data_IF_615438265008
#
_entry.id   IF_615438265008
#
_cell.length_a   1.000
_cell.length_b   1.000
_cell.length_c   1.000
_cell.angle_alpha   90.00
_cell.angle_beta   90.00
_cell.angle_gamma   90.00
#
_symmetry.space_group_name_H-M   'P 1'
#
loop_
_entity.id
_entity.type
_entity.pdbx_description
1 polymer ?
#
# COMPACT_ATOMS: atom_id res chain seq x y z
N UNK A 1 35.32 -38.32 -60.23
CA UNK A 1 33.38 -39.36 -59.72
C UNK A 1 32.92 -37.73 -59.60
N UNK A 2 31.25 -38.05 -59.80
CA UNK A 2 30.29 -36.88 -60.23
C UNK A 2 29.94 -35.81 -59.30
N UNK A 3 29.92 -34.96 -59.05
CA UNK A 3 28.47 -33.44 -58.35
C UNK A 3 27.63 -34.22 -57.11
N UNK A 4 27.56 -33.05 -56.32
CA UNK A 4 26.27 -32.71 -55.60
C UNK A 4 26.52 -32.94 -54.26
N UNK A 5 26.06 -31.97 -53.46
CA UNK A 5 25.78 -32.67 -52.00
C UNK A 5 25.77 -31.09 -50.50
N UNK A 6 24.81 -29.78 -51.31
CA UNK A 6 24.07 -29.11 -50.14
C UNK A 6 24.69 -28.87 -48.72
N UNK A 7 24.87 -27.46 -48.63
CA UNK A 7 25.09 -26.48 -47.43
C UNK A 7 23.66 -27.02 -46.68
N UNK A 8 23.80 -27.62 -44.99
CA UNK A 8 22.70 -27.37 -44.08
C UNK A 8 23.14 -27.01 -42.99
N UNK A 9 23.91 -25.44 -42.21
CA UNK A 9 23.66 -24.45 -41.15
C UNK A 9 22.33 -24.75 -40.23
N UNK A 10 22.57 -25.58 -39.38
CA UNK A 10 21.83 -25.96 -38.12
C UNK A 10 21.87 -26.36 -37.30
N UNK A 11 21.91 -25.70 -35.77
CA UNK A 11 22.56 -26.15 -34.78
C UNK A 11 23.46 -25.26 -34.48
N UNK A 12 23.72 -24.06 -33.74
CA UNK A 12 24.06 -23.62 -32.61
C UNK A 12 24.22 -21.92 -32.29
N UNK A 13 22.15 -21.14 -32.78
CA UNK A 13 22.23 -20.72 -31.84
C UNK A 13 21.33 -20.42 -31.65
N UNK A 14 20.31 -20.44 -30.51
CA UNK A 14 19.72 -20.42 -29.89
C UNK A 14 19.32 -20.05 -28.45
N UNK A 15 20.20 -19.56 -28.34
CA UNK A 15 20.03 -18.54 -26.66
C UNK A 15 19.87 -17.34 -27.42
N UNK A 16 18.57 -17.35 -27.57
CA UNK A 16 18.33 -15.96 -27.95
C UNK A 16 16.86 -15.10 -27.44
N UNK A 17 16.75 -14.37 -26.29
CA UNK A 17 15.37 -14.10 -25.70
C UNK A 17 14.42 -14.08 -26.83
N UNK A 18 13.05 -15.20 -26.86
CA UNK A 18 11.69 -15.14 -27.71
C UNK A 18 11.09 -14.49 -25.47
N UNK A 19 10.81 -13.01 -25.89
CA UNK A 19 9.82 -12.66 -24.66
C UNK A 19 8.53 -12.86 -25.39
N UNK A 20 7.96 -13.74 -24.95
CA UNK A 20 6.55 -14.53 -25.32
C UNK A 20 5.53 -13.41 -24.80
N UNK A 21 4.94 -12.92 -25.52
CA UNK A 21 3.91 -11.95 -25.26
C UNK A 21 2.76 -13.29 -25.41
N UNK A 22 2.26 -13.19 -24.28
CA UNK A 22 0.85 -14.31 -24.08
C UNK A 22 -0.17 -13.42 -25.05
N UNK A 23 -0.44 -14.22 -26.27
CA UNK A 23 -1.63 -13.68 -27.15
C UNK A 23 -2.83 -14.47 -26.52
N UNK A 24 -3.94 -13.43 -25.69
CA UNK A 24 -5.36 -13.80 -25.46
C UNK A 24 -6.50 -12.80 -26.79
N UNK A 25 -7.24 -14.17 -26.92
CA UNK A 25 -8.24 -13.43 -28.34
C UNK A 25 -9.41 -13.02 -27.56
N UNK A 26 -9.82 -11.81 -26.88
CA UNK A 26 -10.23 -10.78 -28.08
C UNK A 26 -11.25 -9.70 -26.97
N UNK A 27 -10.64 -8.50 -27.46
CA UNK A 27 -11.24 -7.72 -26.52
C UNK A 27 -11.95 -6.31 -27.92
N UNK A 28 -13.90 -6.55 -27.19
CA UNK A 28 -14.38 -5.23 -28.04
C UNK A 28 -15.53 -5.31 -26.35
N UNK A 29 -15.30 -4.52 -26.07
CA UNK A 29 -16.21 -3.83 -25.20
C UNK A 29 -17.28 -2.27 -25.51
N UNK A 30 -18.29 -2.31 -25.76
CA UNK A 30 -19.03 -1.24 -25.51
C UNK A 30 -20.50 -1.61 -25.06
N UNK A 31 -21.33 -1.57 -23.90
CA UNK A 31 -22.43 -0.21 -24.11
C UNK A 31 -22.96 0.44 -22.48
N UNK A 32 -22.12 1.15 -22.13
CA UNK A 32 -23.00 1.91 -21.43
C UNK A 32 -22.19 3.55 -21.45
N UNK A 33 -21.72 3.93 -22.65
CA UNK A 33 -21.82 5.16 -23.45
C UNK A 33 -23.14 5.46 -23.40
N UNK A 34 -23.52 6.07 -22.18
CA UNK A 34 -24.48 7.01 -22.66
C UNK A 34 -23.42 8.38 -23.54
N UNK A 35 -23.70 7.85 -24.80
CA UNK A 35 -23.03 9.43 -25.79
C UNK A 35 -23.14 10.15 -24.75
N UNK A 36 -21.87 10.59 -24.68
CA UNK A 36 -22.06 11.90 -24.05
C UNK A 36 -22.11 12.94 -25.16
N UNK A 37 -23.78 12.93 -24.66
CA UNK A 37 -24.25 14.37 -25.56
C UNK A 37 -23.51 15.48 -25.65
N UNK A 38 -22.69 15.68 -27.01
CA UNK A 38 -22.32 16.74 -27.02
C UNK A 38 -21.38 18.00 -26.41
N UNK A 39 -20.63 17.05 -25.36
CA UNK A 39 -19.76 17.82 -25.00
C UNK A 39 -18.55 18.60 -25.27
N UNK A 40 -19.07 19.79 -25.65
CA UNK A 40 -17.81 20.51 -26.03
C UNK A 40 -16.47 20.47 -25.51
N UNK A 41 -15.70 19.81 -26.29
CA UNK A 41 -14.30 19.26 -25.71
C UNK A 41 -13.96 20.89 -25.91
N UNK A 42 -13.09 21.29 -24.56
CA UNK A 42 -12.76 22.37 -24.19
C UNK A 42 -11.24 22.56 -24.19
N UNK A 43 -10.84 21.08 -24.36
CA UNK A 43 -8.83 20.97 -24.60
C UNK A 43 -8.70 20.03 -25.27
N UNK A 44 -7.68 20.13 -26.05
CA UNK A 44 -6.70 19.73 -26.91
C UNK A 44 -6.61 17.76 -26.47
N UNK A 45 -6.44 17.79 -25.14
CA UNK A 45 -5.82 16.54 -24.28
C UNK A 45 -7.38 15.38 -24.53
N UNK A 46 -8.56 16.76 -24.24
CA UNK A 46 -9.57 15.66 -24.38
C UNK A 46 -9.90 15.05 -25.59
N UNK A 47 -9.85 15.92 -26.74
CA UNK A 47 -9.92 15.28 -28.03
C UNK A 47 -9.13 14.20 -28.36
N UNK A 48 -7.75 14.57 -28.27
CA UNK A 48 -6.94 13.48 -28.33
C UNK A 48 -7.46 12.37 -27.93
N UNK A 49 -7.84 11.92 -26.30
CA UNK A 49 -8.05 11.04 -25.74
C UNK A 49 -9.10 10.35 -26.07
N UNK A 50 -10.42 11.44 -26.80
CA UNK A 50 -11.65 10.41 -27.33
C UNK A 50 -11.09 9.60 -28.65
N UNK A 51 -10.64 10.69 -30.00
CA UNK A 51 -10.42 10.02 -30.55
C UNK A 51 -9.26 8.67 -30.81
N UNK A 52 -8.35 8.51 -29.70
CA UNK A 52 -7.57 7.76 -29.47
C UNK A 52 -8.87 6.45 -28.76
N UNK A 53 -9.33 6.61 -27.57
CA UNK A 53 -10.27 5.77 -27.42
C UNK A 53 -11.20 5.20 -28.47
N UNK A 54 -11.92 5.74 -29.71
CA UNK A 54 -12.82 5.92 -31.11
C UNK A 54 -11.77 4.85 -31.46
N UNK A 55 -10.63 5.07 -31.83
CA UNK A 55 -9.61 4.53 -32.86
C UNK A 55 -9.26 3.04 -32.70
N UNK A 56 -8.90 2.71 -31.21
CA UNK A 56 -8.75 1.93 -30.47
C UNK A 56 -10.15 0.61 -29.90
N UNK A 57 -11.17 1.01 -29.54
CA UNK A 57 -12.27 0.17 -29.61
C UNK A 57 -12.62 -0.19 -31.11
N UNK A 58 -12.09 0.43 -32.33
CA UNK A 58 -12.72 0.11 -33.62
C UNK A 58 -12.39 -1.22 -34.61
N UNK A 59 -11.34 -1.32 -33.62
CA UNK A 59 -10.19 -2.34 -34.23
C UNK A 59 -10.23 -3.87 -33.36
N UNK A 60 -10.19 -5.04 -34.47
CA UNK A 60 -10.06 -6.44 -34.23
C UNK A 60 -10.00 -7.18 -33.55
N UNK A 61 -8.66 -6.73 -33.25
CA UNK A 61 -7.75 -7.27 -31.84
C UNK A 61 -7.09 -6.22 -30.83
N UNK A 62 -7.16 -7.14 -29.54
CA UNK A 62 -6.65 -6.55 -28.64
C UNK A 62 -5.01 -6.38 -28.29
N UNK A 63 -4.70 -6.63 -29.61
CA UNK A 63 -2.79 -6.36 -30.05
C UNK A 63 -3.07 -4.73 -30.40
N UNK A 64 -3.89 -4.82 -31.69
CA UNK A 64 -4.33 -3.61 -32.59
C UNK A 64 -4.22 -2.49 -31.71
N UNK A 65 -5.61 -2.91 -30.65
CA UNK A 65 -6.26 -1.78 -29.77
C UNK A 65 -4.91 -1.78 -28.84
N UNK A 66 -4.35 -2.12 -28.42
CA UNK A 66 -3.46 -2.03 -27.58
C UNK A 66 -1.97 -1.25 -27.76
N UNK A 67 -1.75 -1.42 -29.50
CA UNK A 67 -0.72 -0.39 -30.05
C UNK A 67 -1.41 0.68 -30.56
N UNK A 68 -2.34 1.36 -30.39
CA UNK A 68 -2.94 2.38 -31.01
C UNK A 68 -2.85 3.41 -29.90
N UNK A 69 -3.98 2.60 -28.65
CA UNK A 69 -3.75 3.17 -27.66
C UNK A 69 -2.53 3.93 -27.10
N UNK A 70 -1.56 2.96 -27.05
CA UNK A 70 -0.58 3.61 -26.16
C UNK A 70 0.23 4.74 -27.80
N UNK A 71 0.41 4.81 -28.72
CA UNK A 71 1.00 5.60 -29.74
C UNK A 71 -0.12 7.06 -29.34
N UNK A 72 -1.15 6.73 -29.25
CA UNK A 72 -2.52 8.11 -29.00
C UNK A 72 -1.83 8.18 -27.68
N UNK A 73 -1.54 7.71 -26.79
CA UNK A 73 -1.05 8.39 -25.08
C UNK A 73 0.31 9.20 -25.32
N UNK A 74 0.81 8.53 -26.10
CA UNK A 74 2.44 8.96 -26.60
C UNK A 74 2.08 10.32 -27.25
N UNK A 75 1.26 10.01 -28.33
CA UNK A 75 1.09 11.23 -28.63
C UNK A 75 0.21 12.53 -28.33
N UNK A 76 -0.28 12.27 -26.74
CA UNK A 76 -0.76 12.97 -25.54
C UNK A 76 0.16 14.07 -25.04
N UNK A 77 1.41 12.94 -24.57
CA UNK A 77 2.76 13.64 -23.88
C UNK A 77 3.41 14.34 -24.60
N UNK A 78 3.24 13.85 -25.58
CA UNK A 78 4.56 14.77 -26.93
C UNK A 78 3.88 16.32 -27.35
N UNK A 79 2.36 16.35 -26.99
CA UNK A 79 1.66 17.41 -27.51
C UNK A 79 1.74 18.48 -26.75
N UNK A 80 2.53 19.73 -27.42
CA UNK A 80 2.39 20.88 -26.59
C UNK A 80 1.16 22.05 -26.15
N UNK A 81 -0.07 21.10 -26.93
CA UNK A 81 -1.11 21.87 -26.27
C UNK A 81 -1.74 21.21 -25.06
N UNK A 82 -1.66 20.17 -25.46
CA UNK A 82 -2.06 19.38 -23.78
C UNK A 82 -1.33 19.62 -22.36
N UNK A 83 -1.92 19.46 -21.17
CA UNK A 83 -1.69 20.17 -19.92
C UNK A 83 -0.85 18.97 -19.40
N UNK A 84 -0.26 19.64 -18.37
CA UNK A 84 0.70 18.50 -17.38
C UNK A 84 0.09 17.33 -16.99
N UNK A 85 -1.40 17.65 -16.69
CA UNK A 85 -2.14 16.39 -16.19
C UNK A 85 -2.66 15.43 -16.90
N UNK A 86 -2.79 15.78 -18.02
CA UNK A 86 -3.23 15.21 -19.17
C UNK A 86 -2.22 14.30 -19.15
N UNK A 87 -0.96 15.15 -19.30
CA UNK A 87 0.64 14.31 -19.92
C UNK A 87 0.45 13.07 -18.81
N UNK A 88 0.38 13.66 -17.41
CA UNK A 88 0.91 13.01 -16.33
C UNK A 88 0.23 11.34 -16.67
N UNK A 89 -1.21 11.91 -16.56
CA UNK A 89 -1.77 10.31 -16.52
C UNK A 89 -1.62 9.70 -18.03
N UNK A 90 -1.13 10.68 -19.20
CA UNK A 90 -1.02 9.86 -20.61
C UNK A 90 0.26 8.76 -20.31
N UNK A 91 1.09 9.23 -19.52
CA UNK A 91 2.43 8.45 -18.83
C UNK A 91 1.90 7.49 -18.55
N UNK A 92 1.44 7.62 -17.54
CA UNK A 92 1.05 6.75 -16.43
C UNK A 92 0.08 5.11 -17.20
N UNK A 93 -0.61 5.81 -18.44
CA UNK A 93 -1.59 5.05 -19.22
C UNK A 93 -0.27 3.84 -20.20
N UNK A 94 0.86 4.83 -20.53
CA UNK A 94 1.93 3.99 -21.18
C UNK A 94 2.47 2.85 -20.19
N UNK A 95 2.96 2.81 -19.29
CA UNK A 95 3.36 2.47 -18.27
C UNK A 95 2.84 1.21 -18.14
N UNK A 96 1.34 1.50 -17.22
CA UNK A 96 0.40 0.64 -17.14
C UNK A 96 0.47 -1.04 -18.43
N UNK A 97 0.15 -0.49 -19.38
CA UNK A 97 0.23 -2.02 -20.47
C UNK A 97 1.64 -1.97 -20.91
N UNK A 98 3.02 -2.35 -20.32
CA UNK A 98 4.42 -2.65 -20.35
C UNK A 98 4.29 -3.59 -19.76
N UNK A 99 3.90 -3.71 -18.45
CA UNK A 99 4.72 -4.80 -17.80
C UNK A 99 3.87 -5.85 -17.80
N UNK A 100 4.52 -6.69 -18.60
CA UNK A 100 4.71 -8.37 -19.62
C UNK A 100 3.07 -8.89 -19.34
N UNK A 101 1.89 -8.06 -19.61
CA UNK A 101 0.32 -8.31 -19.27
C UNK A 101 0.17 -8.61 -20.81
N UNK A 102 -1.16 -9.33 -20.23
CA UNK A 102 -2.11 -10.13 -21.54
C UNK A 102 -1.96 -8.93 -22.59
N UNK A 103 -2.45 -8.59 -23.68
CA UNK A 103 -3.06 -7.61 -24.67
C UNK A 103 -4.07 -7.05 -24.42
N UNK A 104 -5.42 -7.81 -23.90
CA UNK A 104 -6.66 -7.48 -23.39
C UNK A 104 -6.26 -6.80 -21.91
N UNK A 105 -5.29 -7.34 -20.94
CA UNK A 105 -5.42 -6.81 -19.89
C UNK A 105 -4.83 -4.92 -20.21
N UNK A 106 -3.69 -4.91 -21.39
CA UNK A 106 -3.17 -3.72 -21.51
C UNK A 106 -4.40 -2.77 -21.81
N UNK A 107 -4.83 -3.39 -23.17
CA UNK A 107 -5.91 -2.24 -23.81
C UNK A 107 -6.79 -1.86 -22.64
N UNK A 108 -7.38 -3.10 -21.32
CA UNK A 108 -8.85 -2.35 -20.45
C UNK A 108 -7.79 -1.59 -19.63
N UNK A 109 -6.60 -1.34 -19.27
CA UNK A 109 -6.19 -0.14 -18.52
C UNK A 109 -5.95 0.86 -18.98
N UNK A 110 -5.77 0.91 -20.84
CA UNK A 110 -5.49 2.17 -21.10
C UNK A 110 -6.93 2.83 -21.45
N UNK A 111 -7.86 2.25 -21.78
CA UNK A 111 -9.27 2.87 -21.91
C UNK A 111 -9.67 3.42 -20.38
N UNK A 112 -9.25 2.91 -18.83
CA UNK A 112 -9.41 3.64 -17.62
C UNK A 112 -8.92 5.07 -18.09
N UNK A 113 -7.91 4.58 -18.13
CA UNK A 113 -7.03 6.38 -18.39
C UNK A 113 -7.45 6.85 -19.14
N UNK A 114 -8.28 7.19 -20.37
CA UNK A 114 -8.65 7.39 -21.64
C UNK A 114 -9.89 8.16 -20.72
N UNK A 115 -10.17 7.27 -20.87
CA UNK A 115 -12.11 7.67 -20.27
C UNK A 115 -11.72 8.64 -19.09
N UNK A 116 -10.66 8.62 -17.93
CA UNK A 116 -10.29 9.47 -17.28
C UNK A 116 -10.14 11.43 -17.93
N UNK A 117 -9.26 11.08 -18.66
CA UNK A 117 -8.93 12.26 -19.55
C UNK A 117 -10.36 12.50 -20.49
N UNK A 118 -11.00 12.20 -20.87
CA UNK A 118 -11.95 12.69 -21.60
C UNK A 118 -13.17 12.91 -20.78
N UNK A 119 -13.15 12.75 -19.85
CA UNK A 119 -14.32 13.12 -18.83
C UNK A 119 -13.68 14.87 -17.93
N UNK A 120 -12.66 14.83 -18.06
CA UNK A 120 -11.91 15.79 -17.38
C UNK A 120 -11.16 15.64 -16.05
N UNK A 121 -10.01 16.21 -16.21
CA UNK A 121 -9.23 15.91 -14.82
C UNK A 121 -9.45 16.97 -13.68
N UNK A 122 -10.11 16.54 -12.53
CA UNK A 122 -10.52 17.79 -11.57
C UNK A 122 -10.21 17.25 -10.15
N UNK A 123 -10.19 18.04 -9.01
CA UNK A 123 -9.28 17.60 -7.71
C UNK A 123 -7.83 17.44 -8.06
N UNK A 124 -7.50 16.83 -6.57
CA UNK A 124 -6.02 16.97 -6.73
C UNK A 124 -5.18 15.56 -7.19
N UNK A 125 -4.34 15.81 -7.70
CA UNK A 125 -3.46 14.94 -8.31
C UNK A 125 -3.07 13.86 -7.82
N UNK A 126 -2.83 13.64 -6.65
CA UNK A 126 -2.83 12.56 -5.55
C UNK A 126 -4.00 11.38 -5.98
N UNK A 127 -5.06 11.95 -5.44
CA UNK A 127 -6.40 11.51 -5.18
C UNK A 127 -6.94 10.73 -6.70
N UNK A 128 -6.90 11.39 -8.01
CA UNK A 128 -6.80 11.16 -9.23
C UNK A 128 -5.99 10.36 -9.80
N UNK A 129 -4.80 10.04 -9.73
CA UNK A 129 -3.62 8.96 -9.85
C UNK A 129 -4.19 7.68 -9.32
N UNK A 130 -4.41 7.85 -8.02
CA UNK A 130 -5.18 6.83 -7.15
C UNK A 130 -6.44 6.11 -7.58
N UNK A 131 -7.50 6.77 -7.93
CA UNK A 131 -9.06 6.45 -8.71
C UNK A 131 -8.71 5.79 -9.61
N UNK A 132 -7.43 6.44 -10.59
CA UNK A 132 -6.89 5.74 -11.90
C UNK A 132 -6.54 4.10 -11.92
N UNK A 133 -5.51 4.36 -11.24
CA UNK A 133 -4.65 3.27 -10.57
C UNK A 133 -5.47 2.54 -10.10
N UNK A 134 -6.76 2.23 -9.19
CA UNK A 134 -7.56 1.30 -8.69
C UNK A 134 -8.44 0.37 -9.56
N UNK A 135 -9.19 1.66 -10.77
CA UNK A 135 -10.16 1.23 -11.58
C UNK A 135 -9.18 0.57 -12.79
N UNK A 136 -8.51 0.77 -13.19
CA UNK A 136 -7.05 0.16 -14.17
C UNK A 136 -7.00 -1.42 -13.54
N UNK A 137 -6.41 -1.32 -12.09
CA UNK A 137 -6.31 -2.92 -11.32
C UNK A 137 -7.56 -3.57 -11.34
N UNK A 138 -8.44 -2.79 -11.47
CA UNK A 138 -9.80 -3.71 -10.82
C UNK A 138 -10.65 -4.39 -12.75
N UNK A 139 -10.31 -3.27 -13.76
CA UNK A 139 -9.83 -3.96 -14.86
C UNK A 139 -9.21 -5.28 -15.62
N UNK A 140 -8.56 -5.57 -14.69
CA UNK A 140 -7.29 -6.54 -15.30
C UNK A 140 -7.74 -7.95 -14.35
N UNK A 141 -7.12 -9.59 -14.74
CA UNK A 141 -7.91 -10.45 -14.45
C UNK A 141 -6.85 -11.02 -13.31
N UNK A 142 -5.86 -11.11 -13.68
CA UNK A 142 -4.74 -11.66 -12.55
C UNK A 142 -3.97 -10.55 -11.39
N UNK A 143 -3.81 -11.30 -10.04
CA UNK A 143 -3.27 -10.38 -9.06
C UNK A 143 -2.17 -9.92 -9.18
N UNK A 144 -1.21 -10.47 -9.95
CA UNK A 144 0.38 -9.91 -10.69
C UNK A 144 0.04 -8.93 -11.59
N UNK A 145 -0.87 -8.65 -12.31
CA UNK A 145 -0.87 -7.66 -13.13
C UNK A 145 -1.56 -6.46 -12.43
N UNK A 146 -2.46 -6.75 -11.07
CA UNK A 146 -2.97 -5.54 -10.52
C UNK A 146 -2.22 -5.02 -9.67
N UNK A 147 -1.08 -6.25 -9.40
CA UNK A 147 0.08 -5.55 -8.56
C UNK A 147 1.26 -4.59 -8.91
N UNK A 148 1.33 -4.94 -10.28
CA UNK A 148 2.37 -4.31 -11.18
C UNK A 148 1.06 -2.94 -11.31
N UNK A 149 0.26 -2.93 -12.12
CA UNK A 149 -0.32 -1.60 -11.66
C UNK A 149 -0.31 -0.62 -10.61
N UNK A 150 -0.58 -1.01 -9.35
CA UNK A 150 -1.12 -0.58 -8.34
C UNK A 150 0.54 0.35 -8.05
N UNK A 151 1.81 -0.85 -8.04
CA UNK A 151 3.42 0.18 -7.65
C UNK A 151 3.56 1.08 -8.78
N UNK A 152 2.99 1.06 -9.88
CA UNK A 152 3.11 1.88 -10.52
C UNK A 152 2.58 3.41 -10.53
N UNK A 153 1.00 3.28 -9.91
CA UNK A 153 0.45 4.16 -9.82
C UNK A 153 1.04 5.02 -8.27
N UNK A 154 1.05 4.22 -7.45
CA UNK A 154 1.75 4.69 -5.87
C UNK A 154 2.94 5.30 -6.91
N UNK A 155 3.82 4.97 -7.30
CA UNK A 155 4.83 5.52 -7.83
C UNK A 155 5.17 6.71 -8.49
N UNK A 156 4.07 6.78 -9.36
CA UNK A 156 3.26 7.81 -10.11
C UNK A 156 2.58 8.88 -8.74
N UNK A 157 2.08 8.84 -8.14
CA UNK A 157 1.75 9.54 -6.83
C UNK A 157 2.83 10.46 -5.98
N UNK A 158 3.97 9.43 -5.63
CA UNK A 158 5.11 9.80 -5.08
C UNK A 158 5.91 10.88 -5.82
N UNK A 159 6.06 10.71 -7.00
CA UNK A 159 6.59 11.15 -8.00
C UNK A 159 5.81 12.88 -8.24
N UNK A 160 4.83 12.77 -8.28
CA UNK A 160 3.92 13.55 -9.19
C UNK A 160 3.95 14.76 -8.13
N UNK A 161 4.37 16.15 -8.70
CA UNK A 161 4.49 17.43 -8.03
C UNK A 161 3.21 18.25 -7.47
N UNK A 162 2.05 17.84 -7.97
CA UNK A 162 0.79 18.37 -7.55
C UNK A 162 0.36 17.42 -6.37
N UNK A 163 0.51 16.03 -6.22
CA UNK A 163 0.33 15.29 -5.03
C UNK A 163 0.96 16.05 -3.62
N UNK A 164 -0.40 16.14 -2.83
CA UNK A 164 0.38 16.73 -1.69
C UNK A 164 1.23 15.50 -0.82
N UNK A 165 1.79 16.50 0.51
CA UNK A 165 2.83 15.24 1.51
C UNK A 165 2.39 14.11 2.11
N UNK A 166 0.94 14.05 2.19
CA UNK A 166 0.07 12.93 3.31
C UNK A 166 -0.16 12.36 1.92
N UNK A 167 -0.43 12.25 0.60
CA UNK A 167 -0.84 11.44 -0.08
C UNK A 167 0.76 10.79 -0.47
N UNK A 168 1.70 11.24 -0.67
CA UNK A 168 3.14 10.47 -1.37
C UNK A 168 3.80 9.92 -0.24
N UNK A 169 2.84 10.01 1.12
CA UNK A 169 3.46 9.48 2.65
C UNK A 169 2.78 8.00 2.17
N UNK A 170 1.54 8.05 2.39
CA UNK A 170 0.52 7.49 1.98
C UNK A 170 0.90 6.26 1.12
N UNK A 171 1.28 6.71 -0.40
CA UNK A 171 1.41 6.13 -1.54
C UNK A 171 3.05 5.47 -1.27
N UNK A 172 4.01 6.15 -0.76
CA UNK A 172 5.59 4.99 0.01
C UNK A 172 5.26 4.17 0.62
N UNK A 173 3.85 4.01 1.36
CA UNK A 173 3.61 3.00 2.45
C UNK A 173 3.22 2.11 1.79
N UNK A 174 2.30 2.11 0.66
CA UNK A 174 1.39 1.36 -0.34
C UNK A 174 3.17 0.36 -1.17
N UNK A 175 3.68 1.41 -1.36
CA UNK A 175 4.69 0.82 -2.50
C UNK A 175 5.37 -0.81 -1.63
N UNK A 176 5.66 -0.51 -0.14
CA UNK A 176 6.51 -0.97 0.82
C UNK A 176 5.55 -2.56 1.05
N UNK A 177 4.58 -2.22 0.99
CA UNK A 177 3.38 -3.46 1.75
C UNK A 177 3.30 -4.26 0.76
N UNK A 178 3.68 -3.88 -0.77
CA UNK A 178 3.77 -5.42 -1.25
C UNK A 178 4.76 -5.73 -1.80
N UNK A 179 6.16 -5.30 -1.38
CA UNK A 179 7.73 -6.01 -1.56
C UNK A 179 7.97 -7.10 -0.23
N UNK A 180 8.71 -7.67 -0.55
CA UNK A 180 9.42 -8.74 -0.04
C UNK A 180 8.17 -9.73 0.56
N UNK A 181 7.99 -11.30 0.68
CA UNK A 181 7.08 -11.81 1.81
C UNK A 181 5.73 -11.90 1.95
N UNK A 182 5.08 -11.09 0.62
CA UNK A 182 3.80 -11.37 0.43
C UNK A 182 3.29 -11.59 -0.90
N UNK A 183 2.00 -12.64 -0.76
CA UNK A 183 1.63 -13.45 -2.37
C UNK A 183 1.36 -12.50 -3.26
N UNK A 184 0.48 -11.97 -4.61
CA UNK A 184 0.39 -11.31 -5.37
C UNK A 184 -1.49 -10.90 -4.61
N UNK A 185 -2.02 -11.48 -4.28
CA UNK A 185 -2.92 -11.58 -3.65
C UNK A 185 -3.32 -10.84 -2.39
N UNK A 186 -2.43 -11.03 -1.70
CA UNK A 186 -2.38 -10.20 -0.15
C UNK A 186 -1.63 -8.91 -0.71
N UNK A 187 -0.91 -8.71 -1.56
CA UNK A 187 -0.07 -7.21 -1.92
C UNK A 187 -1.30 -6.07 -2.67
N UNK A 188 -1.88 -7.22 -3.39
CA UNK A 188 -2.86 -5.93 -3.79
C UNK A 188 -4.47 -5.62 -3.49
N UNK A 189 -4.33 -6.61 -2.47
CA UNK A 189 -5.20 -5.95 -1.21
C UNK A 189 -4.58 -5.20 -0.38
N UNK A 190 -3.63 -5.26 -0.01
CA UNK A 190 -2.98 -3.98 1.20
C UNK A 190 -2.83 -2.77 -0.13
N UNK A 191 -2.31 -3.08 -0.71
CA UNK A 191 -2.37 -1.72 -1.90
C UNK A 191 -3.50 -0.66 -2.29
N UNK A 192 -4.97 -2.26 -2.75
CA UNK A 192 -6.11 -1.29 -2.88
C UNK A 192 -6.70 -0.65 -1.58
N UNK A 193 -6.72 -0.77 -0.17
CA UNK A 193 -6.76 0.07 1.16
C UNK A 193 -5.78 1.17 1.29
N UNK A 194 -4.72 1.13 0.03
CA UNK A 194 -3.97 2.44 0.66
C UNK A 194 -4.33 3.56 -0.63
N UNK A 195 -4.60 2.77 -1.77
CA UNK A 195 -5.00 3.92 -3.26
C UNK A 195 -6.94 4.07 -2.43
N UNK A 196 -7.28 3.57 -2.05
CA UNK A 196 -8.99 3.93 -1.57
C UNK A 196 -8.90 5.39 -0.13
N UNK A 197 -7.62 5.23 0.25
CA UNK A 197 -7.33 6.05 1.52
C UNK A 197 -7.67 7.50 1.06
N UNK A 198 -6.51 7.34 -0.29
CA UNK A 198 -6.00 8.37 -0.91
C UNK A 198 -6.74 8.72 -2.05
N UNK A 199 -7.47 8.31 -2.11
CA UNK A 199 -9.17 9.02 -3.00
C UNK A 199 -10.05 9.28 -2.35
N UNK A 200 -10.21 8.67 -0.50
CA UNK A 200 -11.22 9.27 0.32
C UNK A 200 -10.73 10.43 0.52
N UNK A 201 -9.57 10.88 0.38
CA UNK A 201 -8.91 12.42 1.14
C UNK A 201 -8.18 11.55 2.51
N UNK A 202 -7.27 12.49 2.70
CA UNK A 202 -5.88 11.97 3.97
C UNK A 202 -6.74 13.60 4.84
N UNK A 203 -7.02 12.60 6.18
CA UNK A 203 -7.37 13.70 7.19
C UNK A 203 -7.01 13.59 8.59
N UNK A 204 -7.15 14.36 9.06
CA UNK A 204 -6.36 14.22 10.93
C UNK A 204 -4.72 14.21 10.59
N UNK A 205 -4.56 14.11 12.03
CA UNK A 205 -2.68 13.47 12.24
C UNK A 205 -2.02 12.29 11.23
N UNK A 206 -1.02 12.47 10.43
CA UNK A 206 -0.64 11.97 9.58
C UNK A 206 -0.13 10.57 9.89
N UNK A 207 0.23 10.67 11.08
CA UNK A 207 0.62 9.19 12.15
C UNK A 207 -0.99 8.15 12.14
N UNK A 208 -2.12 8.77 13.06
CA UNK A 208 -3.20 8.13 12.63
C UNK A 208 -3.67 7.20 11.53
N UNK A 209 -3.55 8.30 10.16
CA UNK A 209 -3.73 8.06 8.90
C UNK A 209 -2.89 6.97 8.26
N UNK A 210 -1.94 6.87 8.79
CA UNK A 210 -0.44 6.01 8.71
C UNK A 210 -0.92 4.59 9.43
N UNK A 211 -1.42 5.06 10.46
CA UNK A 211 -2.13 3.87 11.33
C UNK A 211 -2.91 2.99 11.19
N UNK A 212 -4.42 3.74 10.50
CA UNK A 212 -5.37 3.56 10.21
C UNK A 212 -5.16 2.64 8.84
N UNK A 213 -4.61 3.12 7.68
CA UNK A 213 -4.27 2.16 6.45
C UNK A 213 -3.18 1.01 7.02
N UNK A 214 -2.65 0.92 7.89
CA UNK A 214 -1.44 -0.19 7.93
C UNK A 214 -2.38 -1.16 8.69
N UNK A 215 -3.50 -0.76 9.69
CA UNK A 215 -4.15 -1.77 10.66
C UNK A 215 -5.19 -2.32 9.22
N UNK A 216 -5.65 -1.64 8.51
CA UNK A 216 -7.00 -1.69 7.42
C UNK A 216 -6.48 -2.91 6.58
N UNK A 217 -4.95 -2.60 5.78
CA UNK A 217 -3.91 -3.46 4.87
C UNK A 217 -4.06 -5.14 5.79
N UNK A 218 -3.60 -4.79 6.91
CA UNK A 218 -3.14 -5.55 7.69
C UNK A 218 -3.91 -7.02 7.92
N UNK A 219 -5.35 -6.85 7.94
CA UNK A 219 -6.26 -7.40 8.28
C UNK A 219 -6.84 -7.69 6.73
N UNK A 220 -6.34 -7.62 5.81
CA UNK A 220 -6.60 -8.13 4.59
C UNK A 220 -5.93 -9.35 3.77
N UNK A 221 -4.75 -9.37 4.15
CA UNK A 221 -3.89 -10.44 3.72
C UNK A 221 -4.23 -11.67 4.32
N UNK A 222 -3.28 -12.67 4.16
CA UNK A 222 -4.19 -13.95 4.18
C UNK A 222 -3.32 -15.00 5.23
N UNK A 223 -2.37 -14.39 6.08
CA UNK A 223 -1.64 -14.61 6.97
C UNK A 223 -0.83 -13.68 7.88
N UNK A 224 -1.02 -14.55 9.31
CA UNK A 224 -0.54 -13.95 10.53
C UNK A 224 1.27 -13.30 10.27
N UNK A 225 1.44 -13.80 9.57
CA UNK A 225 3.30 -13.53 9.13
C UNK A 225 3.21 -12.15 7.89
N UNK A 226 2.46 -12.40 7.09
CA UNK A 226 2.05 -11.28 6.26
C UNK A 226 1.61 -9.86 6.70
N UNK A 227 0.41 -10.01 8.02
CA UNK A 227 -0.06 -8.67 8.80
C UNK A 227 1.55 -8.39 9.75
N UNK A 228 1.83 -9.62 10.10
CA UNK A 228 3.00 -9.03 11.10
C UNK A 228 4.26 -8.09 10.37
N UNK A 229 4.11 -8.33 9.24
CA UNK A 229 5.24 -7.72 8.23
C UNK A 229 4.84 -6.41 7.59
N UNK A 230 3.88 -6.06 7.41
CA UNK A 230 2.83 -5.13 7.60
C UNK A 230 2.41 -3.84 8.49
N UNK A 231 2.53 -4.77 9.44
CA UNK A 231 2.16 -4.06 10.78
C UNK A 231 3.31 -3.24 11.14
N UNK A 232 4.51 -4.12 11.11
CA UNK A 232 6.20 -3.42 11.10
C UNK A 232 6.80 -2.38 10.16
N UNK A 233 6.11 -2.63 8.77
CA UNK A 233 6.57 -1.42 8.16
C UNK A 233 5.46 -0.16 8.33
N UNK A 234 4.30 -0.09 8.86
CA UNK A 234 3.41 0.63 8.83
C UNK A 234 4.21 1.45 10.32
N UNK A 235 4.15 0.97 11.34
CA UNK A 235 4.81 1.16 12.38
C UNK A 235 5.98 2.33 12.27
N UNK A 236 7.03 1.49 11.35
CA UNK A 236 8.31 1.97 11.19
C UNK A 236 7.64 3.81 10.38
N UNK A 237 6.96 3.08 9.49
CA UNK A 237 6.29 4.71 8.63
C UNK A 237 6.31 5.76 9.60
N UNK A 238 5.43 5.75 10.42
CA UNK A 238 4.87 6.40 11.46
C UNK A 238 6.13 7.41 12.30
N UNK A 239 7.17 6.37 12.84
CA UNK A 239 8.39 6.75 13.31
C UNK A 239 9.28 7.89 12.38
N UNK A 240 9.66 7.36 11.57
CA UNK A 240 10.70 7.87 10.54
C UNK A 240 9.65 8.80 9.67
N UNK A 241 7.92 9.04 10.21
CA UNK A 241 7.81 10.31 9.43
C UNK A 241 8.01 11.59 10.46
N UNK A 242 8.24 12.43 9.54
CA UNK A 242 8.07 14.18 10.33
C UNK A 242 7.32 14.65 10.68
N UNK A 243 5.68 14.25 10.34
CA UNK A 243 4.33 15.06 10.60
C UNK A 243 3.87 13.85 11.82
N UNK A 244 4.52 13.03 11.89
CA UNK A 244 4.20 12.50 12.84
C UNK A 244 4.53 12.97 14.36
N UNK A 245 3.23 13.28 15.26
CA UNK A 245 3.38 13.61 16.70
C UNK A 245 4.27 12.81 17.34
N UNK A 246 4.87 13.10 18.60
CA UNK A 246 5.68 12.91 19.70
C UNK A 246 4.81 11.23 20.13
N UNK A 247 3.84 11.76 20.16
CA UNK A 247 2.81 10.63 21.06
C UNK A 247 2.85 9.42 20.11
N UNK A 248 2.51 9.69 18.96
CA UNK A 248 2.43 8.82 17.87
C UNK A 248 3.71 7.75 17.59
N UNK A 249 5.04 8.57 17.73
CA UNK A 249 6.05 8.16 17.67
C UNK A 249 6.42 6.99 18.95
N UNK A 250 6.15 7.72 19.80
CA UNK A 250 6.39 6.86 21.40
C UNK A 250 5.37 5.70 21.31
N UNK A 251 4.37 5.26 20.97
CA UNK A 251 3.55 4.44 20.97
C UNK A 251 3.86 3.50 19.48
N UNK A 252 4.25 3.71 18.22
CA UNK A 252 5.05 3.26 17.50
C UNK A 252 5.96 2.42 17.48
N UNK A 253 7.20 3.32 17.92
CA UNK A 253 8.37 2.18 18.37
C UNK A 253 7.90 1.23 19.50
N UNK A 254 7.47 1.12 20.59
CA UNK A 254 6.56 0.45 21.70
C UNK A 254 5.94 -0.63 20.59
N UNK A 255 4.93 -0.28 19.54
CA UNK A 255 4.63 -1.77 18.36
C UNK A 255 5.52 -1.88 17.46
N UNK A 256 6.37 -1.43 17.53
CA UNK A 256 7.96 -2.47 16.83
C UNK A 256 8.38 -3.19 17.72
N UNK A 257 8.68 -3.41 18.70
CA UNK A 257 9.01 -3.83 20.33
C UNK A 257 8.30 -4.80 20.11
N UNK A 258 6.85 -4.75 20.32
CA UNK A 258 5.85 -5.69 20.46
C UNK A 258 6.09 -6.99 19.66
N UNK A 259 6.63 -7.90 19.75
CA UNK A 259 6.57 -9.19 18.35
C UNK A 259 8.07 -9.25 18.19
N UNK A 260 9.33 -8.39 18.78
CA UNK A 260 10.33 -8.88 18.03
C UNK A 260 11.54 -10.08 18.80
N UNK A 261 10.98 -10.49 19.59
CA UNK A 261 11.41 -11.76 20.91
C UNK A 261 10.09 -12.58 20.55
N UNK A 262 10.74 -14.11 20.34
CA UNK A 262 10.08 -14.99 20.53
C UNK A 262 8.62 -15.23 20.98
N UNK A 263 7.79 -14.69 19.77
CA UNK A 263 6.64 -14.61 20.04
C UNK A 263 5.78 -15.57 18.31
N UNK A 264 4.69 -16.50 18.81
CA UNK A 264 3.84 -16.59 17.81
C UNK A 264 3.60 -15.10 16.53
N UNK A 265 3.26 -15.45 15.70
CA UNK A 265 3.04 -14.40 14.65
C UNK A 265 1.64 -13.62 15.34
N UNK A 266 0.77 -14.59 15.02
CA UNK A 266 -0.70 -14.78 15.87
C UNK A 266 -0.73 -13.69 17.11
N UNK A 267 0.29 -13.30 17.67
CA UNK A 267 0.16 -12.87 18.85
C UNK A 267 0.83 -11.84 18.89
N UNK A 268 1.97 -11.65 18.29
CA UNK A 268 2.29 -10.44 17.69
C UNK A 268 1.51 -9.68 16.91
N UNK A 269 0.61 -9.99 16.00
CA UNK A 269 -0.16 -9.30 15.18
C UNK A 269 -1.31 -8.41 16.11
N UNK A 270 -2.11 -9.61 16.82
CA UNK A 270 -2.68 -8.89 17.80
C UNK A 270 -2.53 -8.13 18.74
N UNK A 271 -0.58 -7.73 19.49
CA UNK A 271 -0.33 -6.91 20.19
C UNK A 271 -0.21 -5.53 19.29
N UNK A 272 0.24 -5.61 18.15
CA UNK A 272 0.39 -4.41 17.41
C UNK A 272 -0.98 -4.15 16.89
N UNK A 273 -1.89 -5.01 16.88
CA UNK A 273 -3.05 -4.16 16.10
C UNK A 273 -4.00 -3.45 17.32
N UNK A 274 -3.39 -3.42 18.65
CA UNK A 274 -3.91 -2.61 20.20
C UNK A 274 -3.10 -1.34 19.41
N UNK A 275 -1.84 -1.61 19.78
CA UNK A 275 -1.08 0.23 19.13
C UNK A 275 -1.60 0.93 18.17
N UNK A 276 -1.63 0.23 16.94
CA UNK A 276 -2.28 0.26 15.50
C UNK A 276 -4.05 1.39 16.24
N UNK A 277 -4.22 0.42 16.92
CA UNK A 277 -6.22 0.81 17.13
C UNK A 277 -6.08 2.23 18.08
N UNK A 278 -4.69 2.34 18.69
CA UNK A 278 -4.69 3.28 19.34
C UNK A 278 -4.56 4.30 18.89
N UNK A 279 -3.05 4.51 18.15
CA UNK A 279 -3.02 5.75 17.30
C UNK A 279 -3.73 6.15 16.10
N UNK A 280 -4.75 5.34 15.57
CA UNK A 280 -5.51 5.48 14.49
C UNK A 280 -6.99 6.09 15.24
N UNK A 281 -7.14 5.75 17.00
CA UNK A 281 -7.97 6.11 17.55
C UNK A 281 -8.00 7.95 18.36
N UNK A 282 -6.46 8.34 18.15
CA UNK A 282 -6.04 9.52 18.64
C UNK A 282 -5.82 8.95 20.02
N UNK A 283 -5.00 9.90 20.52
CA UNK A 283 -4.26 9.69 22.16
C UNK A 283 -4.64 10.39 23.08
N UNK A 284 -5.31 9.83 23.63
CA UNK A 284 -5.76 10.94 24.97
C UNK A 284 -5.13 10.46 26.12
N UNK A 285 -4.89 11.23 27.26
CA UNK A 285 -4.30 11.24 28.23
C UNK A 285 -2.57 11.26 28.04
N UNK A 286 -2.51 11.66 29.58
CA UNK A 286 -0.85 11.44 29.37
C UNK A 286 0.03 9.97 28.82
N UNK A 287 0.86 10.85 28.45
CA UNK A 287 1.85 9.06 27.13
C UNK A 287 2.25 8.06 28.18
N UNK A 288 2.28 8.62 29.69
CA UNK A 288 2.78 7.09 30.37
C UNK A 288 1.07 6.07 30.37
N UNK A 289 0.25 6.68 30.36
CA UNK A 289 -0.99 6.14 31.14
C UNK A 289 -1.25 5.41 29.45
N UNK A 290 -1.24 6.32 28.69
CA UNK A 290 -1.66 5.57 27.36
C UNK A 290 -0.34 3.99 27.41
N UNK A 291 0.79 4.54 27.41
CA UNK A 291 1.81 3.22 27.05
C UNK A 291 1.28 1.98 28.19
N UNK A 292 0.52 2.57 29.67
CA UNK A 292 0.29 1.90 30.29
C UNK A 292 -0.94 0.92 30.14
N UNK A 293 -1.47 1.51 29.40
CA UNK A 293 -3.07 0.87 29.04
C UNK A 293 -2.81 0.01 27.53
N UNK A 294 -2.02 0.43 26.26
CA UNK A 294 -1.74 -0.35 25.30
C UNK A 294 -1.22 -1.10 25.96
N UNK A 295 0.11 -1.71 26.56
CA UNK A 295 0.58 -2.92 26.92
C UNK A 295 -0.37 -3.79 27.97
N UNK A 296 -1.20 -3.40 28.67
CA UNK A 296 -2.16 -4.07 29.35
C UNK A 296 -3.18 -4.82 28.25
N UNK A 297 -3.39 -4.24 27.42
CA UNK A 297 -5.11 -4.32 26.41
C UNK A 297 -3.62 -5.30 25.34
N UNK A 298 -2.15 -5.06 24.53
CA UNK A 298 -1.80 -6.24 24.13
C UNK A 298 -1.38 -7.42 24.61
N UNK A 299 -1.24 -7.50 26.21
CA UNK A 299 -0.49 -8.35 27.01
C UNK A 299 -1.74 -9.54 27.43
N UNK A 300 -2.73 -8.74 27.35
CA UNK A 300 -3.94 -9.54 27.58
C UNK A 300 -4.50 -10.14 25.81
N UNK A 301 -4.07 -9.92 25.01
CA UNK A 301 -4.82 -10.17 23.62
C UNK A 301 -3.54 -11.22 23.04
N UNK A 302 -2.41 -12.07 23.77
CA UNK A 302 -1.56 -12.80 23.57
C UNK A 302 -1.91 -14.15 23.85
N UNK A 303 -1.48 -15.04 23.90
CA UNK A 303 -1.63 -16.55 24.10
C UNK A 303 -0.66 -16.71 25.42
N UNK A 304 0.50 -16.98 25.64
CA UNK A 304 1.19 -17.21 26.56
C UNK A 304 1.58 -16.62 27.68
N UNK A 305 1.91 -16.86 29.06
CA UNK A 305 1.90 -15.73 30.04
C UNK A 305 3.17 -15.56 29.65
N UNK A 306 4.18 -16.19 29.35
CA UNK A 306 5.49 -15.85 28.89
C UNK A 306 5.99 -14.21 27.95
N UNK A 307 4.76 -14.78 26.55
CA UNK A 307 4.17 -13.49 25.45
C UNK A 307 3.84 -12.04 26.30
N UNK A 308 3.00 -12.44 27.35
CA UNK A 308 2.15 -11.68 28.00
C UNK A 308 3.11 -10.78 29.05
N UNK A 309 4.38 -11.66 29.88
CA UNK A 309 4.96 -10.95 30.45
C UNK A 309 6.40 -10.19 29.98
N UNK A 310 7.12 -10.94 28.16
CA UNK A 310 7.70 -9.78 27.68
C UNK A 310 6.94 -8.28 27.30
N UNK A 311 5.67 -8.61 26.95
CA UNK A 311 4.69 -7.20 26.35
C UNK A 311 4.87 -6.12 27.77
N UNK A 312 4.74 -6.65 28.74
CA UNK A 312 4.70 -5.88 29.47
C UNK A 312 5.71 -5.01 30.59
N UNK A 313 6.97 -6.14 29.80
CA UNK A 313 8.57 -5.59 30.24
C UNK A 313 8.52 -4.11 29.49
N UNK A 314 8.52 -4.57 28.24
CA UNK A 314 8.80 -3.51 26.90
C UNK A 314 7.77 -2.68 27.50
N UNK A 315 6.16 -2.39 27.82
CA UNK A 315 5.98 -1.31 28.36
C UNK A 315 6.42 -0.61 29.52
N UNK A 316 6.65 -1.34 30.52
CA UNK A 316 7.01 -0.36 31.56
C UNK A 316 8.76 0.45 31.16
N UNK A 317 9.81 -0.09 30.22
CA UNK A 317 10.78 0.09 29.51
C UNK A 317 10.78 1.30 28.76
N UNK A 318 9.18 0.86 28.06
CA UNK A 318 9.37 2.27 26.95
C UNK A 318 8.34 3.42 28.46
N UNK A 319 7.58 3.27 28.77
CA UNK A 319 7.60 4.29 30.39
C UNK A 319 8.63 5.09 30.71
N UNK A 320 9.78 4.16 31.52
CA UNK A 320 11.00 4.65 31.81
C UNK A 320 11.93 4.99 31.03
N UNK A 321 12.21 4.84 29.40
CA UNK A 321 12.27 6.00 28.83
C UNK A 321 11.65 6.77 28.00
N UNK A 322 10.48 7.35 28.45
CA UNK A 322 10.12 8.55 27.64
C UNK A 322 10.28 9.82 28.53
N UNK A 323 10.47 10.82 27.51
CA UNK A 323 11.08 12.03 28.43
C UNK A 323 9.52 12.85 29.15
N UNK A 324 8.33 12.76 28.52
CA UNK A 324 7.21 13.11 28.88
C UNK A 324 6.78 12.19 29.90
N UNK A 325 6.88 11.35 30.54
CA UNK A 325 5.93 10.84 31.54
C UNK A 325 6.85 10.94 32.90
N UNK A 326 5.80 11.15 33.81
CA UNK A 326 5.93 11.99 35.29
C UNK A 326 7.40 10.52 36.73
N UNK A 327 7.95 11.29 36.79
CA UNK A 327 8.19 10.71 38.39
C UNK A 327 7.75 9.53 38.91
N UNK A 328 6.65 9.78 38.62
CA UNK A 328 5.77 8.88 39.86
C UNK A 328 5.64 7.54 38.67
N UNK A 329 4.64 8.00 37.84
CA UNK A 329 4.43 6.99 36.37
C UNK A 329 5.81 6.56 36.28
N UNK A 330 7.10 6.78 35.93
CA UNK A 330 8.62 5.92 36.21
C UNK A 330 8.60 4.96 37.32
N UNK A 331 8.54 5.55 38.64
CA UNK A 331 8.42 4.56 40.09
C UNK A 331 7.83 3.63 40.35
N UNK A 332 6.06 3.67 39.31
CA UNK A 332 5.69 2.38 39.11
C UNK A 332 6.01 1.48 38.00
N UNK A 333 6.26 1.93 37.11
CA UNK A 333 7.13 1.06 35.84
C UNK A 333 8.02 0.54 36.11
N UNK A 334 9.42 1.27 37.13
CA UNK A 334 10.31 0.37 37.33
C UNK A 334 9.67 -0.97 38.48
N UNK A 335 8.90 -0.26 39.61
CA UNK A 335 8.39 -1.17 40.18
C UNK A 335 7.72 -2.64 39.40
N UNK A 336 7.40 -2.18 38.08
CA UNK A 336 6.75 -3.29 37.77
C UNK A 336 7.60 -4.41 37.10
N UNK A 337 8.88 -3.35 36.93
CA UNK A 337 9.95 -4.36 36.26
C UNK A 337 10.58 -5.50 37.16
N UNK A 338 10.52 -4.76 38.56
CA UNK A 338 11.25 -5.46 39.54
C UNK A 338 10.47 -6.66 40.06
N UNK A 339 8.79 -6.22 39.54
CA UNK A 339 8.27 -7.83 39.92
C UNK A 339 8.20 -8.24 39.20
N UNK A 340 8.21 -9.59 39.59
CA UNK A 340 8.85 -10.86 38.33
C UNK A 340 9.71 -11.60 37.82
N UNK A 341 11.22 -10.84 38.47
CA UNK A 341 12.60 -11.23 37.97
C UNK A 341 12.95 -12.33 39.13
N UNK A 342 12.01 -12.58 40.07
CA UNK A 342 13.02 -13.39 40.98
C UNK A 342 12.10 -14.74 41.32
N UNK A 343 12.60 -16.24 40.99
CA UNK A 343 12.00 -16.90 40.97
C UNK A 343 10.59 -17.30 40.52
N UNK A 344 9.72 -16.00 40.15
CA UNK A 344 7.95 -16.05 40.15
C UNK A 344 7.68 -17.26 38.57
N UNK A 345 6.80 -17.78 38.66
CA UNK A 345 5.94 -18.85 37.46
C UNK A 345 5.45 -17.10 36.82
N UNK A 346 5.53 -16.95 35.34
CA UNK A 346 5.64 -16.57 34.16
C UNK A 346 3.68 -16.13 34.44
N UNK A 347 3.28 -16.92 34.92
CA UNK A 347 1.31 -16.98 35.07
C UNK A 347 1.21 -15.52 35.89
N UNK A 348 2.28 -15.90 37.67
CA UNK A 348 1.70 -15.07 38.48
C UNK A 348 2.48 -13.52 38.18
N UNK A 349 3.38 -13.32 37.68
CA UNK A 349 4.48 -12.41 37.38
C UNK A 349 3.71 -11.42 36.89
N UNK A 350 2.99 -12.37 35.19
CA UNK A 350 2.06 -11.49 34.56
C UNK A 350 0.97 -10.94 35.10
N UNK A 351 0.49 -11.61 35.97
CA UNK A 351 -1.12 -11.37 36.94
C UNK A 351 -0.16 -9.88 37.74
N UNK A 352 0.80 -9.83 38.44
CA UNK A 352 1.39 -9.08 39.19
C UNK A 352 1.75 -7.94 38.51
N UNK A 353 2.18 -7.87 37.52
CA UNK A 353 2.06 -7.16 36.52
C UNK A 353 1.25 -5.83 35.70
N UNK A 354 -0.34 -6.84 35.81
CA UNK A 354 -1.47 -6.17 35.42
C UNK A 354 -1.68 -5.48 36.32
N UNK A 355 -1.62 -6.04 37.52
CA UNK A 355 -2.06 -4.66 38.76
C UNK A 355 -1.22 -3.33 38.53
N UNK A 356 -0.13 -3.29 37.77
CA UNK A 356 0.18 -2.14 38.27
C UNK A 356 0.21 -1.51 37.00
N UNK A 357 0.25 -1.79 35.66
CA UNK A 357 -0.36 -1.27 34.70
C UNK A 357 -1.63 -0.63 34.84
N UNK A 358 -2.76 -1.49 35.20
CA UNK A 358 -3.27 -1.09 35.78
C UNK A 358 -3.77 0.63 36.82
N UNK A 359 -2.88 0.74 37.83
CA UNK A 359 -3.06 1.57 38.30
C UNK A 359 -2.12 3.15 37.68
N UNK A 360 -1.12 2.65 36.71
CA UNK A 360 -0.67 3.40 35.70
C UNK A 360 -2.08 4.54 34.87
N UNK A 361 -2.96 3.69 34.62
CA UNK A 361 -3.78 4.38 33.48
C UNK A 361 -5.42 4.47 34.22
N UNK A 362 -5.12 4.24 35.17
CA UNK A 362 -6.59 4.80 36.01
C UNK A 362 -7.18 6.17 35.72
#
# INVERSE_FOLDING_TARGET
MKIDGNLTATNLIKQGNQLQVKEDSTVKEPVDSAVISSAEFSKIGQLLAKTTFDCGVSVNTASEQRRIQKEGLASMVANSGTTQDEKTLAGLGITFGDHYMYDVSAARTRNVVLQTIIGGIGGAMGSVIAKVTYDAGVAVKTAEEQRFIQKDGLQAIKENPKSSQDEKTIAELGIVFGDSYMNNTSATKARNVVLQTIIGNISGPIGSAIAKVTYDAGVKVETAKEQRAIQKQGLQGIVANSGATKEEKALAELGIEFGDSYMYDTSATKARNVVLNTIKGGINGSIGSVIAKVTYDAGVAVKTAEEQRAIQRQGFEAILANPDTTEEQKLLAQRGIDVGDHYMYDTSAAKARNIILQELFK
#
